data_IF_615791420451
#
_entry.id   IF_615791420451
#
_cell.length_a   1.000
_cell.length_b   1.000
_cell.length_c   1.000
_cell.angle_alpha   90.00
_cell.angle_beta   90.00
_cell.angle_gamma   90.00
#
_symmetry.space_group_name_H-M   'P 1'
#
loop_
_entity.id
_entity.type
_entity.pdbx_description
1 polymer ?
#
# COMPACT_ATOMS: atom_id res chain seq x y z
N UNK A 1 10.34 -19.48 -6.96
CA UNK A 1 9.02 -19.95 -7.23
C UNK A 1 8.18 -20.75 -7.68
N UNK A 2 7.03 -21.47 -7.94
CA UNK A 2 6.46 -22.86 -8.09
C UNK A 2 6.71 -23.16 -9.44
N UNK A 3 7.28 -24.17 -9.51
CA UNK A 3 7.53 -24.50 -11.37
C UNK A 3 6.41 -24.37 -12.28
N UNK A 4 5.11 -24.40 -11.83
CA UNK A 4 3.84 -23.84 -12.64
C UNK A 4 3.11 -22.77 -11.95
N UNK A 5 4.25 -21.41 -11.86
CA UNK A 5 3.99 -20.04 -11.76
C UNK A 5 4.45 -19.41 -13.13
N UNK A 6 3.39 -18.41 -14.19
CA UNK A 6 3.88 -17.65 -14.64
C UNK A 6 3.73 -16.08 -14.25
N UNK A 7 4.51 -15.41 -14.91
CA UNK A 7 4.30 -13.63 -14.63
C UNK A 7 3.64 -13.32 -15.84
N UNK A 8 2.94 -12.91 -16.42
CA UNK A 8 2.57 -11.81 -17.63
C UNK A 8 2.37 -10.51 -17.25
N UNK A 9 3.22 -9.78 -18.22
CA UNK A 9 3.24 -8.06 -18.35
C UNK A 9 2.52 -7.91 -19.09
N UNK A 10 1.46 -6.75 -18.67
CA UNK A 10 0.65 -6.16 -19.80
C UNK A 10 0.71 -4.78 -19.97
N UNK A 11 1.08 -4.42 -20.88
CA UNK A 11 1.46 -2.73 -20.94
C UNK A 11 -0.03 -2.30 -21.44
N UNK A 12 -0.62 -1.35 -21.07
CA UNK A 12 -1.88 -0.40 -21.43
C UNK A 12 -1.34 0.53 -22.79
N UNK A 13 -0.20 0.58 -23.31
CA UNK A 13 0.32 1.46 -24.29
C UNK A 13 0.09 2.92 -24.39
N UNK A 14 -0.66 3.60 -23.47
CA UNK A 14 -0.75 5.20 -23.03
C UNK A 14 0.17 5.57 -22.41
N UNK A 15 0.56 6.68 -22.85
CA UNK A 15 1.62 7.67 -22.56
C UNK A 15 1.41 8.85 -21.66
N UNK A 16 1.00 8.84 -20.35
CA UNK A 16 0.66 10.41 -20.07
C UNK A 16 1.71 10.86 -19.58
N UNK A 17 1.73 11.89 -19.68
CA UNK A 17 2.53 13.37 -19.67
C UNK A 17 2.55 14.07 -18.32
N UNK A 18 1.52 14.12 -17.36
CA UNK A 18 1.15 14.38 -16.20
C UNK A 18 1.98 13.70 -15.41
N UNK A 19 2.85 12.95 -15.47
CA UNK A 19 3.01 12.16 -13.72
C UNK A 19 3.99 13.24 -12.94
N UNK A 20 4.54 14.01 -13.03
CA UNK A 20 5.08 14.94 -11.62
C UNK A 20 4.47 15.55 -10.97
N UNK A 21 2.93 16.14 -11.26
CA UNK A 21 2.69 17.06 -10.58
C UNK A 21 1.81 16.12 -9.78
N UNK A 22 0.64 15.10 -10.60
CA UNK A 22 -0.09 14.14 -9.69
C UNK A 22 0.41 13.33 -8.78
N UNK A 23 2.04 12.52 -9.12
CA UNK A 23 2.86 12.06 -8.00
C UNK A 23 3.02 12.79 -6.65
N UNK A 24 3.77 13.92 -7.23
CA UNK A 24 4.04 15.14 -6.22
C UNK A 24 2.75 14.97 -5.03
N UNK A 25 1.35 15.78 -5.91
CA UNK A 25 0.68 15.95 -5.06
C UNK A 25 0.28 14.37 -3.79
N UNK A 26 0.05 13.64 -4.57
CA UNK A 26 0.01 12.45 -3.67
C UNK A 26 0.96 12.41 -2.73
N UNK A 27 2.25 12.16 -2.74
CA UNK A 27 3.17 12.33 -1.80
C UNK A 27 2.78 13.16 -0.70
N UNK A 28 2.57 14.64 -1.12
CA UNK A 28 2.09 15.72 -0.34
C UNK A 28 1.28 15.23 0.30
N UNK A 29 0.19 14.66 -0.06
CA UNK A 29 -0.96 13.94 0.66
C UNK A 29 -0.90 12.87 1.77
N UNK A 30 0.25 12.11 1.48
CA UNK A 30 0.53 11.50 2.48
C UNK A 30 1.52 11.45 3.60
N UNK A 31 2.42 12.59 3.20
CA UNK A 31 3.14 13.49 4.37
C UNK A 31 2.58 14.00 5.04
N UNK A 32 0.99 14.96 4.73
CA UNK A 32 0.63 15.14 5.42
C UNK A 32 -0.14 14.53 6.84
N UNK A 33 -0.81 13.06 6.15
CA UNK A 33 -0.91 12.23 6.82
C UNK A 33 -0.33 11.87 8.10
N UNK A 34 0.94 11.15 7.52
CA UNK A 34 2.17 11.06 8.32
C UNK A 34 2.25 11.89 9.42
N UNK A 35 2.60 13.14 9.14
CA UNK A 35 2.51 14.58 9.89
C UNK A 35 1.31 14.14 11.30
N UNK A 36 0.18 14.56 10.74
CA UNK A 36 -1.08 14.46 11.66
C UNK A 36 -0.69 13.31 12.86
N UNK A 37 -0.47 12.32 12.63
CA UNK A 37 -0.13 10.81 13.51
C UNK A 37 0.83 10.97 13.81
N UNK A 38 1.89 11.92 13.83
CA UNK A 38 3.36 11.82 14.37
C UNK A 38 4.02 10.92 13.72
N UNK A 39 4.36 10.09 12.95
CA UNK A 39 4.64 8.84 12.60
C UNK A 39 5.67 9.54 11.44
N UNK A 40 6.65 8.60 11.55
CA UNK A 40 8.08 8.99 10.32
C UNK A 40 7.27 7.99 8.57
N UNK A 41 6.70 7.35 8.80
CA UNK A 41 6.11 6.91 7.53
C UNK A 41 4.42 6.40 8.09
N UNK A 42 3.40 6.29 7.02
CA UNK A 42 2.39 6.18 6.83
C UNK A 42 2.57 3.73 7.08
N UNK A 43 3.52 3.82 6.87
CA UNK A 43 3.87 1.64 7.25
C UNK A 43 3.68 1.67 8.65
N UNK A 44 4.10 2.87 9.43
CA UNK A 44 4.30 2.65 11.06
C UNK A 44 2.88 3.16 11.87
N UNK A 45 2.06 3.33 10.95
CA UNK A 45 0.60 3.62 11.24
C UNK A 45 -0.44 2.12 11.08
N UNK A 46 -0.94 2.24 12.14
CA UNK A 46 -2.54 1.03 12.25
C UNK A 46 -3.37 1.33 11.41
N UNK A 47 -4.23 0.85 11.33
CA UNK A 47 -5.25 0.72 10.47
C UNK A 47 -6.84 1.63 11.29
N UNK A 48 -6.74 0.43 12.35
CA UNK A 48 -7.75 0.87 13.41
C UNK A 48 -7.35 2.66 13.83
N UNK A 49 -6.26 3.46 14.02
CA UNK A 49 -5.95 4.05 14.62
C UNK A 49 -6.41 5.40 13.73
N UNK A 50 -5.99 5.22 11.83
CA UNK A 50 -6.10 5.80 10.90
C UNK A 50 -7.99 5.95 10.69
N UNK A 51 -8.49 4.91 11.08
CA UNK A 51 -10.02 4.83 11.02
C UNK A 51 -10.89 6.13 11.88
N UNK A 52 -10.17 5.37 13.41
CA UNK A 52 -10.65 6.37 14.65
C UNK A 52 -10.90 8.01 14.68
N UNK A 53 -9.86 8.66 13.24
CA UNK A 53 -9.65 9.95 12.98
C UNK A 53 -10.20 10.44 11.30
N UNK A 54 -11.12 9.49 11.23
CA UNK A 54 -11.64 9.69 9.55
C UNK A 54 -12.14 11.15 9.34
N UNK A 55 -12.87 11.68 10.51
CA UNK A 55 -13.35 12.92 10.23
C UNK A 55 -12.54 14.11 10.73
N UNK A 56 -11.33 13.78 11.25
CA UNK A 56 -10.54 15.01 11.58
C UNK A 56 -9.32 15.22 10.16
N UNK A 57 -9.36 14.17 9.02
CA UNK A 57 -8.56 14.44 8.42
C UNK A 57 -9.48 15.16 7.10
N UNK A 58 -9.15 15.48 6.08
CA UNK A 58 -9.35 16.01 4.42
C UNK A 58 -9.58 14.81 4.13
N UNK A 59 -10.47 14.86 3.85
CA UNK A 59 -11.08 13.35 3.23
C UNK A 59 -10.24 12.75 2.20
N UNK A 60 -9.29 14.06 0.90
CA UNK A 60 -8.64 13.41 0.05
C UNK A 60 -7.35 12.77 0.67
N UNK A 61 -6.62 13.09 2.02
CA UNK A 61 -5.79 12.66 2.91
C UNK A 61 -5.77 11.79 3.30
N UNK A 62 -7.60 11.67 4.49
CA UNK A 62 -7.85 10.23 4.78
C UNK A 62 -7.50 9.10 3.39
N UNK A 63 -8.37 9.59 2.49
CA UNK A 63 -8.32 8.14 1.57
C UNK A 63 -6.96 7.73 0.97
N UNK A 64 -5.79 8.53 0.73
CA UNK A 64 -4.36 8.28 0.70
C UNK A 64 -4.05 7.45 1.75
N UNK A 65 -4.28 7.93 3.10
CA UNK A 65 -3.53 7.23 3.95
C UNK A 65 -4.14 5.72 3.80
N UNK A 66 -5.49 5.60 3.85
CA UNK A 66 -6.04 4.43 4.23
C UNK A 66 -5.40 3.08 2.93
N UNK A 67 -5.31 3.96 1.99
CA UNK A 67 -4.77 3.01 0.57
C UNK A 67 -3.24 2.71 0.94
N UNK A 68 -2.17 3.76 1.45
CA UNK A 68 -1.12 3.13 1.87
C UNK A 68 -1.17 2.40 2.99
N UNK A 69 -1.81 2.38 3.90
CA UNK A 69 -1.81 1.62 5.01
C UNK A 69 -2.30 0.06 5.21
N UNK A 70 -3.34 -0.29 3.91
CA UNK A 70 -4.45 -0.97 3.82
C UNK A 70 -3.61 -1.92 2.80
N UNK A 71 -2.89 -1.42 1.91
CA UNK A 71 -1.73 -2.27 0.82
C UNK A 71 -0.50 -2.75 1.38
N UNK A 72 0.04 -1.92 2.70
CA UNK A 72 1.11 -2.48 3.29
C UNK A 72 0.59 -3.62 3.83
N UNK A 73 -0.96 -3.92 4.49
CA UNK A 73 -1.30 -5.11 5.07
C UNK A 73 -1.19 -5.92 3.98
N UNK A 74 -1.77 -5.51 2.99
CA UNK A 74 -1.94 -6.26 1.42
C UNK A 74 -0.85 -7.52 1.63
N UNK A 75 0.34 -6.82 0.96
CA UNK A 75 1.59 -7.15 0.88
C UNK A 75 2.20 -7.92 2.05
N UNK A 76 1.72 -7.75 3.09
CA UNK A 76 2.35 -8.31 4.24
C UNK A 76 1.73 -9.78 4.26
N UNK A 77 0.62 -9.90 4.06
CA UNK A 77 -0.69 -11.02 4.19
C UNK A 77 -0.41 -12.12 2.91
N UNK A 78 0.02 -11.40 1.78
CA UNK A 78 0.52 -12.35 0.81
C UNK A 78 1.81 -12.83 1.03
N UNK A 79 3.01 -11.79 1.42
CA UNK A 79 4.05 -12.70 1.66
C UNK A 79 3.90 -14.03 2.78
N UNK A 80 2.51 -13.96 4.13
CA UNK A 80 2.68 -14.68 5.31
C UNK A 80 2.07 -15.74 4.07
N UNK A 81 1.19 -15.91 3.48
CA UNK A 81 0.57 -16.96 2.81
C UNK A 81 1.11 -17.47 1.94
N UNK A 82 2.19 -17.22 0.96
CA UNK A 82 3.63 -17.17 0.57
C UNK A 82 4.57 -18.03 0.78
N UNK A 83 4.42 -17.97 2.32
CA UNK A 83 5.97 -18.87 2.87
C UNK A 83 5.20 -20.05 3.71
N UNK A 84 3.58 -19.69 4.12
CA UNK A 84 2.83 -21.16 4.63
C UNK A 84 2.91 -22.03 3.70
N UNK A 85 2.60 -21.36 2.16
CA UNK A 85 2.68 -21.98 0.97
C UNK A 85 4.12 -23.10 0.65
N UNK A 86 4.69 -22.18 0.54
CA UNK A 86 6.21 -22.74 0.15
C UNK A 86 6.70 -23.80 1.71
N UNK A 87 6.32 -23.70 2.93
CA UNK A 87 6.52 -25.07 3.42
C UNK A 87 5.67 -25.63 3.64
N UNK A 88 4.49 -26.29 3.32
CA UNK A 88 3.52 -27.04 2.85
C UNK A 88 4.69 -27.99 2.10
N UNK A 89 4.94 -27.58 0.56
CA UNK A 89 5.46 -28.06 -0.55
C UNK A 89 7.17 -28.55 -0.06
N UNK A 90 8.07 -28.25 1.07
CA UNK A 90 9.15 -28.84 1.99
C UNK A 90 8.66 -29.76 2.83
N UNK A 91 7.39 -30.29 3.43
CA UNK A 91 7.18 -31.53 4.49
C UNK A 91 6.90 -32.53 4.01
N UNK A 92 6.68 -32.97 2.35
CA UNK A 92 6.65 -33.98 1.90
C UNK A 92 7.74 -34.37 1.10
#
# INVERSE_FOLDING_TARGET
>A
MPDNLQIAVMDTGTRHELVDSAYNERRLQCEKAAAFFEVKALRDLSLENLLSSEKELDPVVFRRARHVVTENQRVLSFIKAWKMELLKKQGN
#
